data_IF_610068047904
#
_entry.id   IF_610068047904
#
_cell.length_a   1.000
_cell.length_b   1.000
_cell.length_c   1.000
_cell.angle_alpha   90.00
_cell.angle_beta   90.00
_cell.angle_gamma   90.00
#
_symmetry.space_group_name_H-M   'P 1'
#
loop_
_entity.id
_entity.type
_entity.pdbx_description
1 polymer ?
#
# COMPACT_ATOMS: atom_id res chain seq x y z
N UNK A 1 -32.79 -51.76 -24.26
CA UNK A 1 -33.35 -50.22 -23.74
C UNK A 1 -32.56 -50.20 -22.37
N UNK A 2 -31.90 -49.31 -22.15
CA UNK A 2 -30.90 -49.12 -21.21
C UNK A 2 -31.35 -47.46 -21.08
N UNK A 3 -31.51 -47.11 -19.93
CA UNK A 3 -32.06 -45.34 -19.78
C UNK A 3 -30.58 -45.20 -18.54
N UNK A 4 -30.28 -44.12 -19.43
CA UNK A 4 -29.04 -43.16 -18.60
C UNK A 4 -29.39 -42.27 -17.99
N UNK A 5 -28.98 -42.33 -16.36
CA UNK A 5 -29.54 -41.80 -15.54
C UNK A 5 -28.15 -40.61 -15.46
N UNK A 6 -28.94 -38.84 -15.70
CA UNK A 6 -27.69 -38.32 -15.45
C UNK A 6 -27.21 -38.02 -13.84
N UNK A 7 -25.78 -37.74 -14.03
CA UNK A 7 -25.11 -37.51 -12.74
C UNK A 7 -25.25 -36.25 -12.54
N UNK A 8 -25.80 -35.81 -11.02
CA UNK A 8 -25.81 -34.35 -10.64
C UNK A 8 -24.63 -33.84 -10.16
N UNK A 9 -23.87 -33.35 -10.91
CA UNK A 9 -22.19 -32.71 -10.53
C UNK A 9 -22.88 -31.48 -9.56
N UNK A 10 -23.21 -31.79 -8.42
CA UNK A 10 -22.91 -30.44 -7.61
C UNK A 10 -21.88 -29.07 -8.11
N UNK A 11 -22.41 -27.78 -8.80
CA UNK A 11 -21.58 -26.58 -8.97
C UNK A 11 -20.94 -26.18 -7.62
N UNK A 12 -19.78 -26.68 -7.91
CA UNK A 12 -18.71 -25.30 -6.96
C UNK A 12 -19.04 -23.75 -7.86
N UNK A 13 -19.39 -23.48 -6.83
CA UNK A 13 -19.96 -21.83 -6.93
C UNK A 13 -18.30 -21.11 -6.87
N UNK A 14 -18.22 -20.75 -8.40
CA UNK A 14 -16.93 -20.24 -8.40
C UNK A 14 -17.62 -18.56 -8.27
N UNK A 15 -17.10 -17.57 -8.04
CA UNK A 15 -17.02 -16.46 -8.32
C UNK A 15 -17.36 -16.06 -9.42
N UNK A 16 -17.85 -15.49 -10.02
CA UNK A 16 -17.71 -15.07 -11.64
C UNK A 16 -16.74 -13.92 -11.70
N UNK A 17 -16.44 -13.67 -13.30
CA UNK A 17 -15.49 -12.51 -13.50
C UNK A 17 -15.75 -11.15 -13.02
N UNK A 18 -17.20 -11.20 -12.42
CA UNK A 18 -18.02 -9.64 -12.20
C UNK A 18 -17.71 -9.02 -11.02
N UNK A 19 -16.79 -9.78 -10.51
CA UNK A 19 -16.37 -9.31 -8.80
C UNK A 19 -14.93 -8.97 -8.83
N UNK A 20 -14.24 -8.88 -9.84
CA UNK A 20 -12.89 -8.65 -9.99
C UNK A 20 -12.53 -7.36 -9.92
N UNK A 21 -11.74 -6.48 -8.73
CA UNK A 21 -10.71 -5.11 -9.03
C UNK A 21 -10.99 -4.58 -10.66
N UNK A 22 -11.57 -3.86 -11.38
CA UNK A 22 -11.09 -3.24 -12.37
C UNK A 22 -10.15 -1.90 -11.87
N UNK A 23 -8.53 -1.79 -11.91
CA UNK A 23 -7.79 -0.97 -11.99
C UNK A 23 -7.38 -0.24 -13.17
N UNK A 24 -7.00 1.03 -12.80
CA UNK A 24 -6.51 1.57 -13.77
C UNK A 24 -5.30 1.94 -13.25
N UNK A 25 -4.18 1.08 -14.06
CA UNK A 25 -2.90 1.32 -13.37
C UNK A 25 -2.04 2.28 -14.27
N UNK A 26 -1.17 3.37 -13.49
CA UNK A 26 -0.21 4.01 -14.43
C UNK A 26 0.87 3.59 -13.94
N UNK A 27 1.87 3.86 -14.95
CA UNK A 27 3.34 3.73 -14.70
C UNK A 27 3.83 5.18 -15.62
N UNK A 28 5.56 4.87 -15.84
CA UNK A 28 6.12 5.92 -16.93
C UNK A 28 7.14 4.86 -17.91
N UNK A 29 7.50 5.44 -18.68
CA UNK A 29 8.84 4.29 -19.49
C UNK A 29 9.07 5.56 -19.90
N UNK A 30 10.49 5.31 -20.13
CA UNK A 30 11.37 6.58 -21.20
C UNK A 30 11.12 5.93 -22.55
N UNK A 31 10.75 7.40 -23.12
CA UNK A 31 10.35 7.53 -24.61
C UNK A 31 11.37 7.08 -25.58
N UNK A 32 11.09 5.92 -26.57
CA UNK A 32 11.91 5.30 -27.16
C UNK A 32 12.48 5.95 -28.27
N UNK A 33 11.81 7.12 -28.64
CA UNK A 33 11.56 7.98 -29.93
C UNK A 33 11.68 9.93 -29.37
N UNK A 34 12.53 10.66 -30.50
CA UNK A 34 12.20 12.08 -30.17
C UNK A 34 13.23 12.55 -28.91
N UNK A 35 12.91 13.46 -27.86
CA UNK A 35 13.68 14.15 -27.20
C UNK A 35 13.75 12.92 -26.14
N UNK A 36 14.69 12.59 -24.96
CA UNK A 36 14.88 12.12 -23.81
C UNK A 36 13.20 12.47 -22.70
N UNK A 37 12.48 11.76 -22.60
CA UNK A 37 11.22 12.01 -21.56
C UNK A 37 10.85 10.96 -21.20
N UNK A 38 9.57 11.08 -20.36
CA UNK A 38 9.69 10.38 -20.22
C UNK A 38 7.52 9.98 -20.81
N UNK A 39 6.94 8.49 -20.73
CA UNK A 39 5.67 8.48 -21.15
C UNK A 39 4.99 7.98 -20.32
N UNK A 40 3.80 8.67 -19.79
CA UNK A 40 2.59 7.62 -18.74
C UNK A 40 2.17 6.58 -19.79
N UNK A 41 2.13 5.41 -19.17
CA UNK A 41 1.45 4.37 -19.73
C UNK A 41 -0.30 4.24 -18.66
N UNK A 42 -1.25 3.88 -19.54
CA UNK A 42 -2.24 3.85 -18.61
C UNK A 42 -2.94 2.32 -18.94
N UNK A 43 -3.29 1.11 -17.92
CA UNK A 43 -3.45 0.00 -18.26
C UNK A 43 -4.76 -0.03 -17.59
N UNK A 44 -5.63 -0.83 -18.52
CA UNK A 44 -6.42 -1.60 -17.26
C UNK A 44 -6.06 -3.10 -16.94
N UNK A 45 -6.46 -3.65 -15.90
CA UNK A 45 -5.91 -4.29 -15.25
C UNK A 45 -7.42 -5.03 -14.43
N UNK A 46 -6.95 -6.73 -14.21
CA UNK A 46 -8.67 -7.16 -12.85
C UNK A 46 -7.45 -8.12 -12.45
N UNK A 47 -7.85 -7.40 -10.65
CA UNK A 47 -7.23 -7.81 -10.06
C UNK A 47 -8.57 -8.80 -9.30
N UNK A 48 -8.38 -10.30 -8.35
CA UNK A 48 -9.17 -11.06 -7.49
C UNK A 48 -8.98 -10.00 -6.35
N UNK A 49 -10.05 -10.10 -6.19
CA UNK A 49 -10.31 -9.45 -4.44
C UNK A 49 -8.92 -10.46 -3.43
N UNK A 50 -9.77 -11.52 -3.22
CA UNK A 50 -9.22 -12.53 -2.58
C UNK A 50 -7.48 -12.62 -2.60
N UNK A 51 -7.14 -12.45 -3.38
CA UNK A 51 -5.62 -12.68 -4.13
C UNK A 51 -4.79 -11.33 -3.57
N UNK A 52 -5.70 -10.24 -2.80
CA UNK A 52 -5.36 -8.83 -3.20
C UNK A 52 -5.43 -8.27 -1.78
N UNK A 53 -4.30 -7.59 -1.35
CA UNK A 53 -4.02 -7.33 0.22
C UNK A 53 -3.76 -5.98 -0.21
N UNK A 54 -3.95 -4.81 1.11
CA UNK A 54 -3.64 -3.73 0.97
C UNK A 54 -2.89 -3.33 2.86
N UNK A 55 -1.66 -2.56 2.18
CA UNK A 55 -0.78 -2.57 3.37
C UNK A 55 -0.67 -0.82 3.81
N UNK A 56 -1.20 -1.11 5.04
CA UNK A 56 -1.67 0.53 5.62
C UNK A 56 -0.07 1.00 6.36
N UNK A 57 0.96 1.81 5.84
CA UNK A 57 2.10 2.30 6.28
C UNK A 57 1.81 3.12 7.08
N UNK A 58 2.14 3.39 8.34
CA UNK A 58 2.89 4.41 9.05
C UNK A 58 1.96 5.67 9.48
N UNK A 59 1.03 5.42 9.35
CA UNK A 59 -0.68 6.17 9.32
C UNK A 59 -1.01 6.52 10.78
N UNK A 60 0.70 6.91 11.56
CA UNK A 60 0.53 7.00 12.87
C UNK A 60 -0.68 8.41 13.79
N UNK A 61 -0.69 8.22 14.56
CA UNK A 61 -1.80 9.25 15.37
C UNK A 61 -1.17 10.65 15.64
N UNK A 62 0.13 10.48 15.46
CA UNK A 62 1.00 12.29 15.57
C UNK A 62 2.09 11.77 14.95
N UNK A 63 2.75 13.10 14.81
CA UNK A 63 3.85 12.99 14.28
C UNK A 63 4.89 14.35 14.62
N UNK A 64 6.38 14.17 14.84
CA UNK A 64 6.68 15.24 15.16
C UNK A 64 6.61 16.76 14.20
N UNK A 65 6.52 16.35 13.12
CA UNK A 65 6.16 17.42 12.35
C UNK A 65 4.55 17.91 12.41
N UNK A 66 4.14 19.03 12.65
CA UNK A 66 2.81 19.46 13.05
C UNK A 66 2.28 19.50 11.29
N UNK A 67 2.86 19.86 10.47
CA UNK A 67 2.14 19.73 9.00
C UNK A 67 1.97 17.96 8.79
N UNK A 68 2.87 17.14 8.86
CA UNK A 68 2.74 16.13 8.39
C UNK A 68 1.64 14.78 9.65
N UNK A 69 1.21 16.11 10.55
CA UNK A 69 0.10 15.26 11.70
C UNK A 69 -1.57 16.13 10.75
N UNK A 70 -1.39 17.35 10.64
CA UNK A 70 -2.25 17.90 9.82
C UNK A 70 -2.96 17.11 8.55
N UNK A 71 -1.78 16.70 7.65
CA UNK A 71 -2.13 15.54 6.41
C UNK A 71 -2.83 14.21 6.80
N UNK A 72 -2.13 14.14 7.61
CA UNK A 72 -2.31 12.67 8.51
C UNK A 72 -4.05 12.76 8.72
N UNK A 73 -4.26 13.66 9.64
CA UNK A 73 -5.74 13.75 10.35
C UNK A 73 -6.76 14.25 9.31
N UNK A 74 -6.72 14.82 8.06
CA UNK A 74 -7.47 14.99 6.57
C UNK A 74 -7.72 14.06 6.15
N UNK A 75 -6.42 12.90 6.31
CA UNK A 75 -6.56 11.71 5.43
C UNK A 75 -7.30 10.43 6.27
N UNK A 76 -6.97 10.68 7.12
CA UNK A 76 -7.33 8.92 7.76
C UNK A 76 -8.65 8.45 7.64
N UNK A 77 -9.26 9.84 7.81
CA UNK A 77 -10.94 9.53 7.49
C UNK A 77 -11.53 8.71 6.18
N UNK A 78 -10.90 9.52 5.07
CA UNK A 78 -11.21 9.12 3.93
C UNK A 78 -10.57 7.96 3.55
N UNK A 79 -9.55 7.28 3.99
CA UNK A 79 -8.71 6.04 3.69
C UNK A 79 -9.52 4.88 4.70
N UNK A 80 -10.24 5.15 5.70
CA UNK A 80 -10.97 4.27 6.80
C UNK A 80 -11.97 3.89 5.53
N UNK A 81 -12.73 4.76 5.30
CA UNK A 81 -14.22 4.28 3.84
C UNK A 81 -13.87 3.94 2.98
N UNK A 82 -12.47 3.84 2.31
CA UNK A 82 -11.77 2.95 1.35
C UNK A 82 -11.12 1.68 1.60
N UNK A 83 -10.59 1.00 2.88
CA UNK A 83 -10.54 0.19 3.24
C UNK A 83 -11.52 -0.87 4.25
N UNK A 84 -12.43 -0.26 4.27
CA UNK A 84 -13.88 -0.80 5.00
C UNK A 84 -14.64 -1.31 3.33
N UNK A 85 -14.83 -0.42 2.64
CA UNK A 85 -15.08 -1.03 0.84
C UNK A 85 -13.91 -2.05 0.61
N UNK A 86 -12.73 -1.47 0.91
CA UNK A 86 -12.51 -3.09 0.29
C UNK A 86 -12.67 -4.54 0.94
N UNK A 87 -12.51 -4.29 2.61
CA UNK A 87 -12.57 -5.80 2.97
C UNK A 87 -13.80 -6.07 2.88
N UNK A 88 -15.15 -5.00 2.71
CA UNK A 88 -16.19 -5.59 2.55
C UNK A 88 -16.36 -6.53 0.54
N UNK A 89 -15.17 -6.11 0.04
CA UNK A 89 -14.99 -6.98 -1.06
C UNK A 89 -14.24 -8.14 -1.27
N UNK A 90 -13.54 -8.46 0.24
CA UNK A 90 -12.54 -9.69 0.41
C UNK A 90 -11.39 -9.31 0.42
N UNK A 91 -10.74 -8.09 0.36
CA UNK A 91 -9.54 -7.72 0.17
C UNK A 91 -8.86 -7.78 1.37
N UNK A 92 -7.12 -8.14 1.62
CA UNK A 92 -7.44 -8.71 2.96
C UNK A 92 -6.38 -6.86 3.43
N UNK A 93 -6.70 -6.64 4.56
CA UNK A 93 -6.14 -5.48 5.50
C UNK A 93 -4.99 -6.02 6.51
N UNK A 94 -3.84 -5.07 6.16
CA UNK A 94 -2.76 -5.33 6.84
C UNK A 94 -2.22 -4.06 6.77
N UNK A 95 -2.34 -4.27 8.59
CA UNK A 95 -1.87 -2.55 9.12
C UNK A 95 -0.45 -2.50 9.76
N UNK A 96 0.48 -1.70 8.91
CA UNK A 96 1.91 -1.66 9.58
C UNK A 96 2.36 -0.39 10.03
N UNK A 97 1.91 0.01 11.60
CA UNK A 97 2.61 1.05 12.21
C UNK A 97 3.82 1.12 13.32
N UNK A 98 4.78 1.24 12.24
CA UNK A 98 5.78 0.96 12.05
C UNK A 98 6.62 1.74 14.25
N UNK A 99 7.33 1.00 14.60
CA UNK A 99 7.55 1.59 16.05
C UNK A 99 6.70 1.72 17.38
N UNK A 100 5.64 0.79 16.79
CA UNK A 100 4.22 1.02 17.74
C UNK A 100 4.00 -0.30 18.37
N UNK A 101 4.10 -1.40 17.71
CA UNK A 101 3.92 -2.86 18.00
C UNK A 101 3.49 -3.22 19.37
N UNK A 102 4.01 -2.21 20.29
CA UNK A 102 3.74 -2.59 21.83
C UNK A 102 1.94 -2.75 22.31
N UNK A 103 1.73 -1.35 21.67
CA UNK A 103 0.11 -0.79 21.43
C UNK A 103 -0.59 -1.99 20.63
N UNK A 104 -0.03 -2.97 20.49
CA UNK A 104 -1.17 -4.15 19.51
C UNK A 104 -0.68 -5.39 20.44
N UNK A 105 -0.07 -5.23 21.54
CA UNK A 105 0.01 -6.64 22.60
C UNK A 105 -1.51 -6.94 22.92
N UNK A 106 -1.43 -8.11 22.78
CA UNK A 106 -2.86 -8.89 23.03
C UNK A 106 -4.00 -8.84 22.13
N UNK A 107 -3.97 -7.56 20.73
CA UNK A 107 -5.05 -7.51 20.01
C UNK A 107 -4.84 -8.65 19.15
N UNK A 108 -6.75 -9.43 18.65
CA UNK A 108 -6.53 -10.63 17.75
C UNK A 108 -5.53 -10.59 16.64
N UNK A 109 -5.53 -9.40 15.76
CA UNK A 109 -5.15 -8.75 14.74
C UNK A 109 -3.53 -8.92 14.58
N UNK A 110 -3.09 -8.82 15.53
CA UNK A 110 -1.66 -8.95 16.01
C UNK A 110 -1.31 -10.58 16.39
N UNK A 111 -2.20 -11.08 17.24
CA UNK A 111 -1.82 -12.55 17.56
C UNK A 111 -2.23 -13.80 16.53
N UNK A 112 -2.82 -13.80 15.40
CA UNK A 112 -2.42 -14.62 14.66
C UNK A 112 -1.65 -14.61 13.52
N UNK A 113 -1.24 -13.10 13.84
CA UNK A 113 0.07 -12.51 12.40
C UNK A 113 1.41 -13.64 13.42
N UNK A 114 1.18 -13.67 14.83
CA UNK A 114 2.42 -14.61 15.42
C UNK A 114 2.09 -16.12 15.11
N UNK A 115 0.72 -16.38 14.81
CA UNK A 115 0.86 -17.70 14.98
C UNK A 115 0.99 -18.12 13.25
N UNK A 116 1.13 -17.41 12.51
CA UNK A 116 1.50 -18.14 10.79
C UNK A 116 2.95 -18.26 10.95
N UNK A 117 2.67 -19.71 10.19
CA UNK A 117 3.50 -20.13 9.76
C UNK A 117 4.43 -19.44 9.31
N UNK A 118 6.14 -19.74 9.38
CA UNK A 118 7.10 -19.44 8.86
C UNK A 118 7.46 -19.78 7.84
N UNK A 119 7.52 -18.76 6.34
CA UNK A 119 8.00 -19.00 4.76
C UNK A 119 9.32 -18.40 4.63
N UNK A 120 10.29 -18.49 4.50
CA UNK A 120 11.46 -17.21 3.94
C UNK A 120 11.24 -16.60 2.88
N UNK A 121 11.71 -15.64 3.19
CA UNK A 121 11.51 -14.61 2.02
C UNK A 121 12.62 -14.85 0.66
N UNK A 122 12.27 -14.65 -0.28
CA UNK A 122 13.82 -14.78 -1.78
C UNK A 122 14.52 -13.85 -1.01
N UNK A 123 15.66 -14.41 -1.48
CA UNK A 123 16.77 -13.21 -1.76
C UNK A 123 15.95 -12.17 -2.88
N UNK A 124 16.47 -11.28 -2.53
CA UNK A 124 16.33 -9.51 -3.04
C UNK A 124 16.99 -10.21 -4.56
N UNK A 125 16.20 -9.57 -5.85
CA UNK A 125 16.44 -9.32 -7.19
C UNK A 125 16.57 -7.96 -7.40
N UNK A 126 18.13 -7.56 -8.25
CA UNK A 126 18.19 -6.48 -8.50
C UNK A 126 17.42 -5.54 -8.83
N UNK A 127 16.95 -4.54 -8.40
CA UNK A 127 16.34 -3.52 -8.93
C UNK A 127 16.70 -2.16 -9.03
N UNK A 128 16.82 -1.14 -10.38
CA UNK A 128 17.34 0.13 -10.28
C UNK A 128 16.15 1.10 -9.00
N UNK A 129 17.47 1.59 -8.39
CA UNK A 129 16.98 3.16 -7.32
C UNK A 129 17.96 3.73 -7.51
N UNK A 130 17.49 4.79 -8.28
CA UNK A 130 17.76 6.35 -8.42
C UNK A 130 17.70 7.12 -7.50
N UNK A 131 18.36 8.14 -7.19
CA UNK A 131 18.13 8.84 -6.31
C UNK A 131 16.58 9.83 -6.21
N UNK A 132 16.21 9.89 -5.13
CA UNK A 132 14.85 10.55 -5.18
C UNK A 132 14.79 11.47 -5.59
N UNK A 133 13.11 12.41 -6.06
CA UNK A 133 13.22 13.78 -7.10
C UNK A 133 13.29 14.97 -5.87
N UNK A 134 13.44 14.85 -4.34
CA UNK A 134 13.18 15.93 -3.42
C UNK A 134 14.52 15.38 -2.19
N UNK A 135 14.81 16.61 -2.25
CA UNK A 135 15.48 16.78 -0.62
C UNK A 135 15.01 16.55 0.38
N UNK A 136 15.19 15.61 1.06
CA UNK A 136 14.73 15.34 2.58
C UNK A 136 15.42 15.32 3.68
N UNK A 137 16.64 15.42 3.28
CA UNK A 137 17.81 15.50 3.95
C UNK A 137 17.80 16.47 6.05
N UNK A 138 17.52 16.78 5.66
CA UNK A 138 16.83 17.95 6.69
C UNK A 138 15.06 17.29 7.53
N UNK A 139 14.86 16.41 7.24
CA UNK A 139 13.61 15.11 7.69
C UNK A 139 12.36 15.92 6.74
N UNK A 140 12.51 16.99 6.65
CA UNK A 140 11.34 16.92 5.27
C UNK A 140 10.15 17.80 6.06
N UNK A 141 10.32 18.57 7.25
CA UNK A 141 9.30 19.09 7.73
C UNK A 141 8.29 20.26 6.82
N UNK A 142 7.40 20.68 6.68
CA UNK A 142 7.00 21.66 5.78
C UNK A 142 6.69 23.50 6.60
N UNK A 143 7.00 22.80 8.07
CA UNK A 143 6.30 23.35 9.46
C UNK A 143 7.06 23.74 10.03
N UNK A 144 8.85 23.69 9.99
CA UNK A 144 9.80 24.64 10.26
C UNK A 144 10.28 23.61 11.62
N UNK A 145 10.02 22.72 11.70
CA UNK A 145 10.27 22.20 12.96
C UNK A 145 11.48 21.36 12.36
N UNK A 146 12.86 21.39 13.33
CA UNK A 146 14.46 21.22 12.65
C UNK A 146 14.61 19.76 13.35
N UNK A 147 14.08 19.19 14.78
CA UNK A 147 14.52 18.03 15.53
C UNK A 147 13.50 16.92 15.30
N UNK A 148 13.36 15.84 14.91
CA UNK A 148 12.57 15.00 14.88
C UNK A 148 12.85 14.02 16.45
N UNK A 149 11.24 13.88 16.33
CA UNK A 149 11.35 12.87 17.62
C UNK A 149 10.06 11.96 17.48
N UNK A 150 9.99 10.75 18.37
CA UNK A 150 8.94 9.69 18.49
C UNK A 150 7.82 10.46 19.32
N UNK A 151 6.81 10.97 18.55
CA UNK A 151 5.71 11.43 18.96
C UNK A 151 4.43 10.51 18.67
N UNK A 152 4.65 9.47 18.00
CA UNK A 152 3.56 8.42 17.63
C UNK A 152 3.92 7.23 18.73
N UNK A 153 2.62 6.30 18.97
CA UNK A 153 1.97 5.48 19.71
C UNK A 153 1.87 4.55 19.41
N UNK A 154 0.30 4.78 18.21
CA UNK A 154 -0.02 3.49 17.31
C UNK A 154 -0.77 4.71 16.17
N UNK A 155 -1.42 3.53 15.30
CA UNK A 155 -2.07 4.06 14.28
C UNK A 155 -3.43 5.02 14.37
N UNK A 156 -3.38 6.27 13.89
CA UNK A 156 -4.51 7.23 14.13
C UNK A 156 -6.00 6.12 13.97
N UNK A 157 -6.33 6.72 15.16
CA UNK A 157 -7.82 6.05 15.58
C UNK A 157 -9.15 6.47 14.47
N UNK A 158 -9.20 7.41 13.48
CA UNK A 158 -9.68 6.93 12.80
C UNK A 158 -9.92 6.13 11.45
N UNK A 159 -9.08 5.13 11.65
CA UNK A 159 -8.58 3.81 10.75
C UNK A 159 -8.53 2.85 11.75
N UNK A 160 -9.88 2.33 11.47
CA UNK A 160 -10.59 1.14 12.11
C UNK A 160 -9.70 -0.25 11.92
N UNK A 161 -9.47 -1.16 13.02
CA UNK A 161 -8.59 -2.24 13.14
C UNK A 161 -9.59 -3.27 13.16
N UNK A 162 -9.86 -4.20 11.99
CA UNK A 162 -10.95 -5.52 12.77
C UNK A 162 -9.63 -6.49 13.07
N UNK A 163 -10.77 -7.75 13.86
CA UNK A 163 -10.13 -8.48 14.10
C UNK A 163 -9.62 -9.67 12.95
N UNK A 164 -10.21 -9.37 11.99
CA UNK A 164 -9.60 -10.52 11.05
C UNK A 164 -8.40 -9.86 10.10
N UNK A 165 -8.48 -8.36 10.40
CA UNK A 165 -7.03 -7.73 9.89
C UNK A 165 -5.45 -8.29 10.12
N UNK A 166 -4.67 -8.01 9.62
CA UNK A 166 -3.51 -8.10 10.21
C UNK A 166 -2.62 -6.55 10.71
N UNK A 167 -1.73 -7.26 12.02
CA UNK A 167 -1.10 -6.17 12.27
C UNK A 167 0.52 -6.68 12.35
N UNK A 168 1.40 -6.41 11.82
CA UNK A 168 2.87 -6.17 11.91
C UNK A 168 3.77 -5.40 11.34
N UNK A 169 4.59 -4.35 11.41
CA UNK A 169 5.75 -3.55 11.02
C UNK A 169 7.23 -4.55 10.35
N UNK A 170 6.93 -6.01 10.44
CA UNK A 170 7.80 -6.95 10.44
C UNK A 170 7.89 -7.73 8.97
N UNK A 171 8.88 -7.33 7.89
CA UNK A 171 8.91 -7.49 6.69
C UNK A 171 8.24 -9.00 6.37
N UNK A 172 9.19 -10.09 7.27
CA UNK A 172 8.64 -11.20 7.26
C UNK A 172 7.70 -12.06 7.90
N UNK A 173 7.07 -11.34 8.66
CA UNK A 173 5.62 -11.75 9.14
C UNK A 173 4.65 -11.69 8.32
N UNK A 174 4.97 -10.05 7.34
CA UNK A 174 4.03 -9.33 6.73
C UNK A 174 3.83 -11.06 5.65
N UNK A 175 5.49 -10.75 5.16
CA UNK A 175 5.29 -12.52 4.03
C UNK A 175 4.64 -13.53 4.54
N UNK A 176 4.74 -13.72 5.67
CA UNK A 176 4.08 -15.24 6.07
C UNK A 176 2.69 -15.19 5.87
N UNK A 177 1.97 -14.10 6.40
CA UNK A 177 0.57 -13.65 6.33
C UNK A 177 0.02 -13.46 4.74
N UNK A 178 1.08 -12.86 3.91
CA UNK A 178 0.23 -13.01 2.27
C UNK A 178 0.35 -14.47 2.09
N UNK A 179 1.98 -15.14 1.61
CA UNK A 179 1.82 -16.67 1.64
C UNK A 179 0.65 -17.13 1.77
N UNK A 180 0.49 -17.17 2.94
CA UNK A 180 -0.63 -18.11 4.18
C UNK A 180 -1.79 -17.50 3.36
N UNK A 181 -2.20 -16.72 3.05
CA UNK A 181 -3.38 -16.10 2.38
C UNK A 181 -3.77 -16.40 1.10
N UNK A 182 -2.49 -16.67 0.11
CA UNK A 182 -1.93 -16.90 -1.23
C UNK A 182 -2.30 -15.33 -1.52
N UNK A 183 -2.18 -14.60 -1.05
CA UNK A 183 -2.02 -13.36 -1.86
C UNK A 183 -0.90 -12.73 -2.93
N UNK A 184 -1.06 -12.48 -4.20
CA UNK A 184 -0.57 -12.13 -5.50
C UNK A 184 -0.41 -10.93 -5.83
N UNK A 185 -1.32 -9.84 -5.33
CA UNK A 185 -1.55 -8.12 -5.33
C UNK A 185 -1.26 -7.50 -4.47
N UNK A 186 -0.29 -6.61 -3.95
CA UNK A 186 -0.24 -5.85 -3.34
C UNK A 186 -0.73 -4.28 -3.41
N UNK A 187 -1.49 -3.41 -2.40
CA UNK A 187 -1.81 -2.38 -2.91
C UNK A 187 -1.18 -1.40 -1.80
N UNK A 188 0.15 -0.53 -2.14
CA UNK A 188 0.14 0.52 -0.55
C UNK A 188 -0.25 1.75 -0.63
N UNK A 189 -0.74 2.12 0.98
CA UNK A 189 -1.16 3.41 1.32
C UNK A 189 -0.84 4.17 2.19
N UNK A 190 -0.79 5.01 2.73
CA UNK A 190 0.20 5.70 4.11
C UNK A 190 1.15 6.46 3.71
N UNK A 191 2.10 6.84 4.98
CA UNK A 191 3.24 7.66 4.86
C UNK A 191 3.90 7.10 5.28
N UNK A 192 5.15 8.15 4.98
CA UNK A 192 5.95 8.86 4.47
C UNK A 192 6.07 8.07 3.12
N UNK A 193 5.71 8.99 1.67
CA UNK A 193 5.58 8.37 0.32
C UNK A 193 7.07 7.88 0.08
N UNK A 194 7.92 8.76 0.25
CA UNK A 194 9.68 8.62 0.12
C UNK A 194 10.40 8.19 1.16
N UNK A 195 9.79 7.51 2.42
CA UNK A 195 10.16 6.84 3.48
C UNK A 195 9.82 5.48 3.58
N UNK A 196 8.81 5.57 4.36
CA UNK A 196 8.56 4.39 5.12
C UNK A 196 7.85 3.35 4.12
N UNK A 197 6.82 3.92 3.21
CA UNK A 197 6.15 3.16 1.94
C UNK A 197 6.85 2.54 1.10
N UNK A 198 7.90 3.26 0.96
CA UNK A 198 9.46 2.49 -0.17
C UNK A 198 10.40 1.98 0.88
N UNK A 199 10.41 2.32 2.26
CA UNK A 199 11.79 1.84 2.77
C UNK A 199 11.81 0.89 3.53
N UNK A 200 10.68 0.30 4.14
CA UNK A 200 10.72 -0.57 5.61
C UNK A 200 11.05 -1.67 5.09
N UNK A 201 11.30 -2.70 5.84
CA UNK A 201 11.52 -4.60 5.33
C UNK A 201 10.05 -4.64 4.82
N UNK A 202 8.76 -3.99 5.02
CA UNK A 202 7.40 -5.07 4.28
C UNK A 202 7.55 -4.20 3.39
N UNK A 203 7.82 -3.12 2.89
CA UNK A 203 7.39 -1.58 1.44
C UNK A 203 7.40 -2.11 0.21
N UNK A 204 6.96 -1.37 -0.52
CA UNK A 204 7.26 -1.52 -2.23
C UNK A 204 8.86 -1.70 -2.07
N UNK A 205 9.78 -1.78 -2.01
CA UNK A 205 11.04 -1.95 -2.38
C UNK A 205 11.74 -2.89 -2.41
N UNK A 206 11.15 -3.91 -0.75
CA UNK A 206 11.31 -4.99 -0.13
C UNK A 206 10.59 -6.20 -1.37
N UNK A 207 8.87 -5.98 -1.27
CA UNK A 207 8.17 -6.68 -1.93
C UNK A 207 8.40 -6.93 -3.00
N UNK A 208 8.68 -5.75 -4.08
CA UNK A 208 9.25 -5.38 -5.53
C UNK A 208 10.29 -6.83 -5.75
N UNK A 209 11.43 -6.15 -4.33
CA UNK A 209 12.83 -6.82 -4.59
C UNK A 209 12.61 -8.65 -4.80
N UNK A 210 11.53 -9.28 -3.56
CA UNK A 210 11.24 -9.98 -3.65
C UNK A 210 10.74 -10.87 -5.18
N UNK A 211 10.15 -10.44 -5.61
CA UNK A 211 9.97 -11.13 -7.39
C UNK A 211 8.31 -12.07 -7.38
N UNK A 212 7.95 -11.94 -6.04
CA UNK A 212 6.86 -12.50 -5.80
C UNK A 212 5.35 -12.32 -5.97
N UNK A 213 4.76 -10.51 -6.14
CA UNK A 213 3.48 -10.24 -5.69
C UNK A 213 4.02 -9.05 -6.97
N UNK A 214 2.60 -8.45 -7.63
CA UNK A 214 2.30 -7.55 -8.51
C UNK A 214 2.22 -6.27 -7.17
N UNK A 215 2.91 -5.34 -7.61
CA UNK A 215 2.57 -4.61 -6.54
C UNK A 215 2.36 -3.12 -7.15
N UNK A 216 1.54 -2.41 -6.62
CA UNK A 216 0.51 -0.74 -6.91
C UNK A 216 0.84 0.28 -5.53
N UNK A 217 0.70 1.34 -5.80
CA UNK A 217 0.79 2.58 -4.79
C UNK A 217 -0.69 3.57 -5.06
N UNK A 218 -1.60 3.33 -3.97
CA UNK A 218 -2.98 4.01 -4.16
C UNK A 218 -2.14 5.28 -3.98
N UNK A 219 -2.07 6.54 -5.25
CA UNK A 219 -1.53 7.68 -5.36
C UNK A 219 -1.98 8.54 -4.22
N UNK A 220 -3.26 9.04 -3.90
CA UNK A 220 -4.27 9.86 -3.42
C UNK A 220 -4.60 9.24 -2.12
N UNK A 221 -3.86 8.56 -1.45
CA UNK A 221 -3.72 8.19 0.06
C UNK A 221 -2.52 7.58 0.48
N UNK A 222 -1.43 8.59 0.38
CA UNK A 222 -0.50 8.71 0.38
C UNK A 222 0.02 10.50 0.98
N UNK A 223 1.05 10.66 1.63
CA UNK A 223 1.74 11.98 1.88
C UNK A 223 3.30 11.48 1.95
N UNK A 224 4.42 12.09 1.38
CA UNK A 224 5.83 12.12 1.43
C UNK A 224 6.05 13.28 2.30
N UNK A 225 7.26 13.45 2.83
CA UNK A 225 8.18 14.28 4.00
C UNK A 225 8.99 14.81 2.94
N UNK A 226 8.58 16.10 2.94
CA UNK A 226 9.47 17.07 2.14
C UNK A 226 9.37 18.67 2.44
N UNK A 227 10.59 19.37 2.83
CA UNK A 227 9.98 20.92 3.05
C UNK A 227 10.62 21.63 1.54
N UNK A 228 9.51 22.62 1.62
CA UNK A 228 9.15 23.10 0.34
C UNK A 228 10.57 23.90 0.01
N UNK A 229 11.22 24.41 1.01
CA UNK A 229 12.33 25.46 1.15
C UNK A 229 13.93 24.01 1.26
N UNK A 230 13.66 23.30 0.42
CA UNK A 230 14.66 22.44 -0.36
C UNK A 230 14.52 22.32 -1.36
N UNK A 231 15.57 22.13 -2.33
CA UNK A 231 15.43 21.12 -3.66
C UNK A 231 14.21 20.01 -3.76
N UNK A 232 13.32 20.34 -4.65
CA UNK A 232 13.66 21.50 -6.27
C UNK A 232 12.85 22.22 -5.85
N UNK A 233 12.40 23.04 -4.59
CA UNK A 233 12.08 24.19 -4.28
C UNK A 233 10.50 24.20 -5.35
N UNK A 234 9.61 23.52 -4.60
CA UNK A 234 8.23 23.26 -5.26
C UNK A 234 7.47 22.89 -3.94
N UNK A 235 5.88 23.25 -4.47
CA UNK A 235 5.16 23.10 -3.13
C UNK A 235 5.35 21.34 -2.43
N UNK A 236 4.92 21.75 -1.17
CA UNK A 236 4.76 20.22 -0.75
C UNK A 236 4.17 19.39 -1.44
N UNK A 237 2.58 19.59 -1.99
CA UNK A 237 2.00 18.79 -2.86
C UNK A 237 2.65 18.32 -4.22
N UNK A 238 3.00 19.48 -4.65
CA UNK A 238 4.11 18.91 -6.46
C UNK A 238 5.17 18.15 -5.58
N UNK A 239 5.79 18.15 -4.69
CA UNK A 239 7.01 17.53 -4.05
C UNK A 239 6.13 15.84 -3.57
N UNK A 240 5.32 15.39 -2.96
CA UNK A 240 4.46 14.13 -3.53
C UNK A 240 4.22 13.74 -4.52
N UNK A 241 3.93 13.98 -5.17
CA UNK A 241 3.56 14.53 -6.56
C UNK A 241 4.88 13.49 -7.84
N UNK A 242 5.91 14.65 -7.06
CA UNK A 242 7.09 14.59 -7.75
C UNK A 242 7.99 12.57 -7.42
N UNK A 243 7.66 12.49 -6.27
CA UNK A 243 7.99 11.19 -5.64
C UNK A 243 7.20 9.64 -6.07
N UNK A 244 5.61 10.29 -6.16
CA UNK A 244 4.72 9.48 -7.18
C UNK A 244 5.10 9.12 -7.95
N UNK A 245 5.42 10.05 -9.25
CA UNK A 245 6.17 9.77 -10.44
C UNK A 245 7.08 9.16 -10.31
N UNK A 246 8.24 9.52 -9.46
CA UNK A 246 9.57 8.68 -9.35
C UNK A 246 8.93 7.10 -9.32
N UNK A 247 7.92 6.78 -8.04
CA UNK A 247 7.50 5.13 -8.24
C UNK A 247 7.54 4.54 -9.49
N UNK A 248 6.10 5.38 -10.05
CA UNK A 248 5.99 5.23 -11.77
C UNK A 248 7.35 5.21 -12.38
N UNK A 249 8.10 5.29 -12.80
CA UNK A 249 9.40 4.98 -13.51
C UNK A 249 10.03 3.90 -13.09
N UNK A 250 10.09 4.26 -11.86
CA UNK A 250 11.52 3.36 -11.02
C UNK A 250 10.55 2.01 -10.19
N UNK A 251 9.43 1.40 -9.56
CA UNK A 251 9.52 0.66 -8.32
C UNK A 251 7.90 0.10 -8.76
N UNK A 252 7.26 0.60 -9.74
CA UNK A 252 5.90 0.08 -9.29
C UNK A 252 4.80 1.15 -9.57
N UNK A 253 3.78 0.44 -10.56
CA UNK A 253 2.42 1.09 -10.89
C UNK A 253 2.08 1.41 -9.64
N UNK A 254 1.23 2.85 -9.73
CA UNK A 254 0.03 3.44 -9.41
C UNK A 254 -1.56 3.32 -9.83
N UNK A 255 -2.54 3.24 -8.64
CA UNK A 255 -3.93 3.65 -8.86
C UNK A 255 -4.16 4.56 -8.13
N UNK A 256 -5.19 5.10 -8.30
CA UNK A 256 -7.04 5.49 -7.27
C UNK A 256 -7.09 5.00 -6.25
N UNK A 257 -8.21 5.60 -5.24
CA UNK A 257 -8.70 5.05 -4.43
C UNK A 257 -10.08 4.88 -4.79
N UNK A 258 -10.54 5.71 -5.94
CA UNK A 258 -11.49 5.71 -6.55
C UNK A 258 -11.54 4.02 -7.47
N UNK A 259 -10.39 3.21 -8.26
CA UNK A 259 -10.54 1.78 -8.43
C UNK A 259 -10.93 0.90 -7.24
N UNK A 260 -10.91 1.31 -6.06
CA UNK A 260 -11.14 0.19 -4.56
C UNK A 260 -12.53 0.57 -4.84
N UNK A 261 -13.48 1.45 -5.04
CA UNK A 261 -14.35 2.17 -4.31
C UNK A 261 -15.57 1.91 -5.60
N UNK A 262 -15.27 2.21 -6.90
CA UNK A 262 -16.49 2.52 -7.96
C UNK A 262 -17.40 1.54 -8.37
N UNK A 263 -17.10 0.38 -7.71
CA UNK A 263 -18.11 -0.93 -7.94
C UNK A 263 -18.90 -1.64 -6.91
N UNK A 264 -18.61 -0.80 -5.94
CA UNK A 264 -19.24 -1.11 -4.53
C UNK A 264 -20.68 -1.21 -5.12
N UNK A 265 -21.19 -2.76 -4.39
CA UNK A 265 -23.25 -2.55 -4.82
C UNK A 265 -23.21 -1.74 -3.80
N UNK A 266 -23.93 -0.31 -4.02
CA UNK A 266 -24.59 0.16 -3.59
C UNK A 266 -26.00 -0.85 -2.43
N UNK A 267 -25.61 -0.94 -1.70
CA UNK A 267 -26.56 -1.17 0.31
C UNK A 267 -28.11 -0.89 -0.37
#
# INVERSE_FOLDING_TARGET
MIANIPLIVSGTSGLTDNDALQLTILHQVPKTTGRNDWRVVEEEVLWQPSETAIIIVDMWNKHWSWGATERVDIMAPRMNAVINTARDRGIQIIHAPSDTMDFYDGHPARAWVLDVPHVEMPDPIEHPDPPQPVDSSDGGSDTGEENGYKAWHRQHSAIEIKDEDAISDNGQEVYNVLKQKGIKNLLYMGVHTNMCVLGRSFAIKAMVQSGQFNVALVRDLTDAMYNPFKPPYVSHEEGTQLIIAYIEKFWCPTITSDDLTANSPTS
#
